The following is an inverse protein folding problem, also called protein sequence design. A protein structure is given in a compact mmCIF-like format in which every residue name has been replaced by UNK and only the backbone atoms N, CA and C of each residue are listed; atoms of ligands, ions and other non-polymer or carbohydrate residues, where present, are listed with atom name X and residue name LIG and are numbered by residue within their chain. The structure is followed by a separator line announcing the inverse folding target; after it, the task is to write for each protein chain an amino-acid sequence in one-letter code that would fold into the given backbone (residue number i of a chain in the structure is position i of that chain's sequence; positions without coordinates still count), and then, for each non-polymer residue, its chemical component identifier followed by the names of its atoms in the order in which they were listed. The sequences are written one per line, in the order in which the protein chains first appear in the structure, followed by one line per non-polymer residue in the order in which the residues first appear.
data_IF_757653399708
#
_entry.id   IF_757653399708
#
_cell.length_a   1.000
_cell.length_b   1.000
_cell.length_c   1.000
_cell.angle_alpha   90.00
_cell.angle_beta   90.00
_cell.angle_gamma   90.00
#
_symmetry.space_group_name_H-M   'P 1'
#
loop_
_entity.id
_entity.type
_entity.pdbx_description
1 polymer ?
#
# COMPACT_ATOMS: atom_id res chain seq x y z
N UNK A 1 31.83 20.46 -6.21
CA UNK A 1 31.02 19.38 -6.42
C UNK A 1 30.27 18.59 -5.07
N UNK A 2 30.16 19.80 -3.78
CA UNK A 2 29.45 18.55 -2.44
C UNK A 2 28.20 19.60 -2.29
N UNK A 3 27.30 20.21 -3.04
CA UNK A 3 26.30 20.85 -2.29
C UNK A 3 25.17 20.29 -3.38
N UNK A 4 24.93 19.42 -4.06
CA UNK A 4 23.80 18.79 -5.42
C UNK A 4 23.55 18.01 -4.52
N UNK A 5 22.15 17.75 -4.34
CA UNK A 5 21.07 16.65 -3.59
C UNK A 5 21.60 15.28 -4.22
N UNK A 6 21.72 14.51 -3.00
CA UNK A 6 21.52 13.05 -3.87
C UNK A 6 20.12 12.57 -4.40
N UNK A 7 20.21 11.66 -5.69
CA UNK A 7 19.43 11.58 -6.39
C UNK A 7 18.79 10.31 -6.38
N UNK A 8 17.36 10.18 -6.48
CA UNK A 8 16.76 8.98 -6.25
C UNK A 8 17.95 7.84 -7.00
N UNK A 9 18.29 8.14 -8.44
CA UNK A 9 18.89 6.82 -9.16
C UNK A 9 20.03 6.36 -8.43
N UNK A 10 20.72 7.91 -7.76
CA UNK A 10 22.53 7.35 -7.22
C UNK A 10 22.05 6.93 -6.36
N UNK A 11 21.01 6.99 -5.35
CA UNK A 11 20.94 6.18 -4.27
C UNK A 11 20.54 4.90 -4.42
N UNK A 12 19.72 4.64 -5.12
CA UNK A 12 19.36 2.77 -5.97
C UNK A 12 20.56 2.28 -5.77
N UNK A 13 21.25 2.85 -6.77
CA UNK A 13 22.72 2.25 -7.81
C UNK A 13 23.65 1.94 -6.36
N UNK A 14 23.98 3.16 -5.79
CA UNK A 14 24.59 2.57 -4.37
C UNK A 14 24.36 1.61 -3.25
N UNK A 15 22.97 1.24 -3.17
CA UNK A 15 22.60 0.45 -2.54
C UNK A 15 22.66 -0.84 -3.24
N UNK A 16 22.08 -1.28 -4.28
CA UNK A 16 22.22 -2.07 -5.30
C UNK A 16 23.78 -2.65 -5.06
N UNK A 17 24.87 -2.01 -5.22
CA UNK A 17 26.06 -2.24 -5.32
C UNK A 17 26.37 -2.74 -3.81
N UNK A 18 26.31 -2.02 -2.36
CA UNK A 18 26.79 -2.51 -1.73
C UNK A 18 25.97 -3.74 -1.06
N UNK A 19 24.85 -4.29 -1.46
CA UNK A 19 23.55 -5.32 -1.19
C UNK A 19 24.29 -6.66 -2.15
N UNK A 20 25.03 -6.49 -3.40
CA UNK A 20 25.32 -7.04 -4.03
C UNK A 20 26.58 -7.91 -3.74
N UNK A 21 27.15 -6.82 -3.09
CA UNK A 21 29.08 -7.12 -2.60
C UNK A 21 28.41 -8.32 -1.34
N UNK A 22 27.32 -8.69 -0.64
CA UNK A 22 27.15 -9.59 0.49
C UNK A 22 26.75 -10.90 -0.37
N UNK A 23 27.47 -12.04 0.72
CA UNK A 23 27.46 -13.13 -0.60
C UNK A 23 26.49 -13.87 0.32
N UNK A 24 25.65 -13.46 1.83
CA UNK A 24 24.93 -13.93 2.65
C UNK A 24 23.37 -13.36 1.99
N UNK A 25 23.37 -12.57 0.70
CA UNK A 25 22.31 -12.17 0.17
C UNK A 25 21.95 -13.21 -0.70
N UNK A 26 20.34 -13.69 -0.65
CA UNK A 26 20.30 -14.16 -1.99
C UNK A 26 19.59 -13.28 -3.27
N UNK A 27 18.67 -12.13 -2.78
CA UNK A 27 17.99 -11.50 -4.20
C UNK A 27 17.95 -9.98 -2.90
N UNK A 28 17.85 -8.92 -4.13
CA UNK A 28 16.94 -8.29 -3.91
C UNK A 28 16.13 -6.78 -5.59
N UNK A 29 15.19 -6.67 -4.96
CA UNK A 29 14.49 -5.86 -5.45
C UNK A 29 13.45 -4.66 -5.52
N UNK A 30 13.15 -3.89 -6.44
CA UNK A 30 12.47 -2.72 -5.91
C UNK A 30 10.96 -3.15 -5.62
N UNK A 31 10.16 -2.75 -4.77
CA UNK A 31 8.75 -2.95 -4.71
C UNK A 31 8.36 -1.49 -5.19
N UNK A 32 6.86 -1.35 -4.22
CA UNK A 32 6.20 0.02 -4.15
C UNK A 32 5.95 0.69 -5.17
N UNK A 33 5.72 1.74 -5.53
CA UNK A 33 5.68 2.79 -6.86
C UNK A 33 6.04 2.32 -8.00
N UNK A 34 7.60 1.77 -8.19
CA UNK A 34 8.53 0.83 -8.84
C UNK A 34 7.87 -0.35 -9.52
N UNK A 35 7.24 -1.08 -8.49
CA UNK A 35 6.69 -2.31 -9.18
C UNK A 35 5.16 -1.99 -10.23
N UNK A 36 4.61 -1.11 -9.21
CA UNK A 36 3.89 -0.67 -10.89
C UNK A 36 4.08 0.07 -11.93
N UNK A 37 5.33 0.72 -12.04
CA UNK A 37 5.64 1.17 -13.09
C UNK A 37 4.99 2.79 -12.93
N UNK A 38 5.05 3.31 -11.15
CA UNK A 38 4.69 4.55 -11.27
C UNK A 38 5.57 5.57 -10.71
N UNK A 39 6.77 4.90 -10.26
CA UNK A 39 7.42 5.38 -9.53
C UNK A 39 8.18 7.17 -10.67
N UNK A 40 8.17 8.12 -9.70
CA UNK A 40 8.46 9.35 -10.13
C UNK A 40 9.19 10.38 -8.98
N UNK A 41 9.28 11.88 -9.31
CA UNK A 41 10.29 12.24 -8.54
C UNK A 41 9.83 12.39 -7.19
N UNK A 42 8.61 12.25 -6.52
CA UNK A 42 7.89 11.90 -5.12
C UNK A 42 7.96 10.65 -4.74
N UNK A 43 8.43 9.61 -5.45
CA UNK A 43 8.61 8.25 -5.11
C UNK A 43 9.67 8.02 -4.02
N UNK A 44 9.34 7.01 -2.83
CA UNK A 44 10.47 6.64 -2.19
C UNK A 44 10.68 5.63 -2.68
N UNK A 45 12.05 5.09 -2.00
CA UNK A 45 13.06 3.30 -2.64
C UNK A 45 12.34 2.76 -1.29
N UNK A 46 11.15 1.65 -2.54
CA UNK A 46 11.14 0.58 -1.45
C UNK A 46 11.66 -0.69 -1.87
N UNK A 47 13.15 -0.77 -0.97
CA UNK A 47 13.82 -1.63 -1.63
C UNK A 47 13.38 -3.22 -0.64
N UNK A 48 13.32 -4.50 -0.91
CA UNK A 48 12.96 -5.97 -0.76
C UNK A 48 14.07 -6.10 -0.68
N UNK A 49 14.85 -7.14 0.50
CA UNK A 49 15.99 -8.06 0.52
C UNK A 49 16.11 -9.31 0.66
N UNK A 50 16.14 -10.26 0.66
CA UNK A 50 15.87 -11.78 0.66
C UNK A 50 17.94 -12.30 1.23
N UNK A 51 17.79 -12.83 2.69
CA UNK A 51 18.89 -12.56 3.36
C UNK A 51 19.01 -13.92 4.14
N UNK A 52 20.19 -14.57 3.99
CA UNK A 52 20.12 -15.67 5.35
C UNK A 52 19.55 -15.40 6.62
N UNK A 53 19.17 -16.55 7.12
CA UNK A 53 18.47 -16.19 8.39
C UNK A 53 19.14 -15.27 9.49
N UNK A 54 20.33 -15.63 9.69
CA UNK A 54 21.19 -14.75 10.65
C UNK A 54 21.98 -13.92 10.90
N UNK A 55 21.64 -13.29 9.00
CA UNK A 55 22.29 -12.06 8.74
C UNK A 55 21.60 -11.04 8.50
N UNK A 56 20.64 -10.80 9.12
CA UNK A 56 19.58 -9.54 9.29
C UNK A 56 20.65 -7.95 9.46
N UNK A 57 20.88 -8.40 10.57
CA UNK A 57 21.43 -7.09 11.40
C UNK A 57 22.46 -6.75 10.30
N UNK A 58 23.39 -8.00 9.75
CA UNK A 58 24.24 -7.17 9.02
C UNK A 58 24.50 -6.70 7.53
N UNK A 59 23.04 -6.87 7.19
CA UNK A 59 22.44 -6.33 5.86
C UNK A 59 22.02 -4.72 6.50
N UNK A 60 21.44 -4.31 7.74
CA UNK A 60 21.38 -3.07 7.88
C UNK A 60 22.68 -2.26 8.00
N UNK A 61 23.99 -3.15 8.91
CA UNK A 61 24.92 -2.32 8.90
C UNK A 61 25.65 -2.13 7.69
N UNK A 62 26.00 -3.13 6.86
CA UNK A 62 26.19 -2.75 5.33
C UNK A 62 25.28 -1.08 4.66
N UNK A 63 24.26 -1.72 4.95
CA UNK A 63 23.35 -0.52 4.24
C UNK A 63 23.78 0.94 5.09
N UNK A 64 23.69 1.19 6.27
CA UNK A 64 24.12 2.08 7.10
C UNK A 64 25.30 3.11 6.92
N UNK A 65 26.37 1.83 6.71
CA UNK A 65 28.06 2.19 6.39
C UNK A 65 27.66 3.37 5.07
N UNK A 66 26.96 2.12 4.13
CA UNK A 66 26.87 2.81 2.90
C UNK A 66 26.32 4.10 2.71
N UNK A 67 25.09 4.30 3.18
CA UNK A 67 24.21 5.36 3.46
C UNK A 67 25.46 7.15 3.69
N UNK A 68 25.78 6.42 5.23
CA UNK A 68 26.88 7.84 5.81
C UNK A 68 28.26 8.10 5.07
N UNK A 69 28.46 6.77 4.10
CA UNK A 69 29.53 7.23 2.79
C UNK A 69 29.26 8.07 2.16
N UNK A 70 28.02 8.34 1.59
CA UNK A 70 26.86 9.34 1.00
C UNK A 70 26.69 10.68 1.21
N UNK A 71 25.82 10.35 2.32
CA UNK A 71 25.27 11.31 3.45
C UNK A 71 25.00 11.23 4.80
N UNK A 72 25.43 11.97 5.57
CA UNK A 72 25.09 11.37 7.23
C UNK A 72 23.25 10.87 6.78
N UNK A 73 22.96 9.63 7.57
CA UNK A 73 21.95 9.82 8.21
C UNK A 73 21.25 10.51 9.25
N UNK A 74 19.89 11.61 8.98
CA UNK A 74 19.43 12.05 9.86
C UNK A 74 18.13 12.02 10.22
N UNK A 75 17.80 10.82 9.86
CA UNK A 75 16.73 10.07 10.59
C UNK A 75 16.54 8.51 10.28
N UNK A 76 16.39 7.57 11.42
CA UNK A 76 16.24 6.43 10.98
C UNK A 76 15.15 6.34 12.20
N UNK A 77 14.32 4.70 11.44
CA UNK A 77 12.94 4.55 12.43
C UNK A 77 13.04 3.24 11.72
N UNK A 78 12.87 2.65 12.76
CA UNK A 78 12.82 0.44 12.83
C UNK A 78 11.32 0.16 13.30
N UNK A 79 10.63 -0.67 12.63
CA UNK A 79 9.72 -1.39 13.08
C UNK A 79 10.02 -2.44 14.32
N UNK A 80 9.68 -2.27 14.84
CA UNK A 80 9.64 -2.67 16.84
C UNK A 80 9.33 -4.14 16.58
N UNK A 81 9.72 -4.96 16.38
CA UNK A 81 9.49 -6.77 16.44
C UNK A 81 8.70 -7.41 17.57
N UNK A 82 7.85 -8.24 17.22
CA UNK A 82 7.83 -8.87 16.20
C UNK A 82 6.75 -7.56 15.15
N UNK A 83 7.11 -7.83 14.41
CA UNK A 83 6.22 -6.92 12.77
C UNK A 83 5.00 -7.71 12.63
N UNK A 84 3.88 -7.20 12.14
CA UNK A 84 2.58 -7.62 11.98
C UNK A 84 2.93 -8.55 10.46
N UNK A 85 3.62 -8.28 9.60
CA UNK A 85 4.35 -8.66 8.64
C UNK A 85 5.55 -9.92 8.52
N UNK A 86 6.10 -9.98 9.81
CA UNK A 86 6.90 -10.98 9.82
C UNK A 86 8.53 -10.56 9.35
N UNK A 87 8.63 -9.61 9.01
CA UNK A 87 9.95 -9.14 8.21
C UNK A 87 10.80 -7.86 8.86
N UNK A 88 11.73 -7.70 8.75
CA UNK A 88 13.00 -6.90 9.36
C UNK A 88 12.57 -5.53 8.97
N UNK A 89 12.46 -4.28 9.15
CA UNK A 89 12.05 -3.03 8.37
C UNK A 89 12.55 -1.84 9.17
N UNK A 90 13.44 -0.92 8.18
CA UNK A 90 13.95 0.32 8.80
C UNK A 90 13.76 1.47 7.54
N UNK A 91 13.14 2.40 7.99
CA UNK A 91 13.43 3.55 7.37
C UNK A 91 14.12 4.25 7.38
N UNK A 92 14.67 5.10 6.58
CA UNK A 92 15.91 6.14 6.29
C UNK A 92 15.93 7.34 5.84
N UNK A 93 16.17 8.57 6.28
CA UNK A 93 16.16 9.85 5.92
C UNK A 93 17.73 10.55 5.48
N UNK A 94 17.70 11.07 4.57
CA UNK A 94 19.47 11.14 4.08
C UNK A 94 19.19 12.98 4.62
N UNK A 95 20.61 13.45 4.95
CA UNK A 95 20.56 15.57 5.07
C UNK A 95 21.09 15.55 3.26
N UNK A 96 21.89 15.26 2.96
CA UNK A 96 21.85 16.09 1.54
C UNK A 96 21.10 14.84 0.33
N UNK A 97 19.72 14.46 0.41
CA UNK A 97 18.77 13.90 -0.28
C UNK A 97 17.61 14.69 -0.47
N UNK A 98 16.89 14.72 -1.16
CA UNK A 98 15.04 15.39 -0.94
C UNK A 98 14.67 14.77 0.52
N UNK A 99 13.97 15.91 1.05
CA UNK A 99 12.76 15.67 2.40
C UNK A 99 11.92 14.59 1.66
N UNK A 100 11.67 14.64 0.49
CA UNK A 100 10.36 13.69 0.13
C UNK A 100 11.07 12.25 -0.29
N UNK A 101 12.18 12.23 -0.24
CA UNK A 101 13.16 10.65 -0.94
C UNK A 101 13.20 10.24 0.54
N UNK A 102 12.74 8.98 0.95
CA UNK A 102 12.57 7.86 1.80
C UNK A 102 13.29 6.68 1.39
N UNK A 103 13.93 5.75 2.28
CA UNK A 103 14.30 4.40 1.54
C UNK A 103 13.75 3.87 2.63
N UNK A 104 12.79 2.88 2.26
CA UNK A 104 11.71 2.13 2.87
C UNK A 104 12.70 0.37 2.81
N UNK A 105 13.60 0.19 3.64
CA UNK A 105 14.14 -1.19 3.68
C UNK A 105 13.81 -2.28 4.32
N UNK A 106 13.06 -3.35 3.88
CA UNK A 106 12.80 -4.42 4.53
C UNK A 106 13.32 -5.52 4.15
N UNK A 107 13.60 -6.65 5.12
CA UNK A 107 15.10 -7.21 5.34
C UNK A 107 14.16 -8.72 5.42
N UNK A 108 13.97 -9.50 4.32
CA UNK A 108 13.44 -10.82 4.70
C UNK A 108 14.12 -12.26 4.98
N UNK A 109 14.10 -12.79 6.27
CA UNK A 109 14.82 -14.41 6.12
C UNK A 109 14.38 -15.25 4.88
N UNK A 110 15.47 -15.98 4.39
CA UNK A 110 15.50 -16.75 3.50
C UNK A 110 14.33 -17.76 4.03
N UNK A 111 14.45 -18.37 5.22
CA UNK A 111 13.29 -19.17 5.06
C UNK A 111 11.71 -18.80 5.58
N UNK A 112 11.64 -17.44 5.31
CA UNK A 112 10.45 -17.05 5.00
C UNK A 112 9.51 -17.41 3.98
N UNK A 113 7.99 -17.77 3.65
CA UNK A 113 7.46 -17.88 2.71
C UNK A 113 6.45 -17.20 1.73
N UNK A 114 6.25 -16.03 3.35
CA UNK A 114 5.80 -14.55 2.24
C UNK A 114 6.80 -13.75 1.70
N UNK A 115 7.12 -13.59 0.52
CA UNK A 115 8.13 -12.65 -0.10
C UNK A 115 7.29 -11.32 -0.55
N UNK A 116 5.75 -11.26 -0.58
CA UNK A 116 5.12 -9.84 -1.04
C UNK A 116 5.17 -9.96 -2.42
N UNK A 117 5.39 -11.12 -3.29
CA UNK A 117 5.47 -11.50 -4.79
C UNK A 117 4.15 -11.33 -5.72
N UNK A 118 3.27 -11.22 -5.06
CA UNK A 118 1.87 -11.58 -5.69
C UNK A 118 1.72 -10.36 -6.50
N UNK A 119 1.93 -10.44 -7.95
CA UNK A 119 1.74 -9.02 -8.49
C UNK A 119 0.43 -8.23 -8.84
N UNK A 120 -0.85 -9.31 -8.54
CA UNK A 120 -1.79 -8.23 -8.68
C UNK A 120 -1.94 -7.28 -7.18
N UNK A 121 -1.01 -7.63 -6.15
CA UNK A 121 -1.16 -7.16 -4.69
C UNK A 121 -0.15 -6.02 -4.98
N UNK A 122 1.22 -6.41 -4.99
CA UNK A 122 2.32 -5.70 -5.14
C UNK A 122 3.28 -5.13 -6.31
N UNK A 123 2.87 -5.58 -7.09
CA UNK A 123 3.27 -5.13 -8.80
C UNK A 123 4.53 -6.19 -9.35
N UNK A 124 4.63 -5.93 -10.55
CA UNK A 124 5.65 -6.65 -10.73
C UNK A 124 7.10 -6.09 -9.90
N UNK A 125 7.83 -6.64 -9.71
CA UNK A 125 9.18 -6.77 -8.69
C UNK A 125 9.92 -6.01 -9.56
N UNK A 126 10.78 -4.99 -9.56
CA UNK A 126 11.96 -4.86 -10.29
C UNK A 126 13.18 -5.25 -9.74
N UNK A 127 13.57 -6.84 -10.42
CA UNK A 127 14.77 -7.27 -9.82
C UNK A 127 16.04 -6.06 -9.97
N UNK A 128 16.49 -6.14 -9.23
CA UNK A 128 17.83 -6.08 -9.10
C UNK A 128 19.01 -6.88 -9.08
N UNK A 129 18.72 -7.70 -8.36
CA UNK A 129 19.90 -9.06 -8.79
C UNK A 129 18.78 -10.22 -8.35
N UNK A 130 19.06 -11.69 -8.32
CA UNK A 130 18.77 -12.91 -8.02
C UNK A 130 19.19 -14.13 -8.24
N UNK A 131 20.34 -13.92 -6.67
CA UNK A 131 21.19 -15.41 -6.58
C UNK A 131 20.62 -16.96 -6.92
N UNK A 132 19.13 -16.95 -6.25
CA UNK A 132 18.59 -18.10 -5.96
C UNK A 132 17.38 -18.59 -6.28
N UNK A 133 16.90 -17.74 -7.21
CA UNK A 133 16.06 -18.03 -8.14
C UNK A 133 14.51 -17.60 -6.82
N UNK A 134 14.47 -16.57 -5.98
CA UNK A 134 13.51 -16.43 -5.17
C UNK A 134 12.41 -15.54 -5.56
N UNK A 135 12.82 -14.12 -6.69
CA UNK A 135 12.22 -13.38 -6.70
C UNK A 135 11.25 -14.01 -8.34
N UNK A 136 9.83 -15.04 -7.62
CA UNK A 136 9.08 -16.25 -8.32
C UNK A 136 7.98 -15.73 -7.82
N UNK A 137 7.32 -14.76 -8.70
CA UNK A 137 5.81 -14.28 -8.32
C UNK A 137 5.00 -15.42 -8.11
N UNK A 138 3.81 -15.79 -7.65
CA UNK A 138 2.83 -17.21 -7.15
C UNK A 138 2.10 -16.44 -8.19
N UNK A 139 0.89 -17.56 -8.68
CA UNK A 139 0.01 -17.39 -9.34
C UNK A 139 -1.17 -17.18 -8.49
N UNK A 140 -1.94 -15.85 -9.07
CA UNK A 140 -2.81 -15.28 -7.87
C UNK A 140 -4.24 -16.94 -7.63
N UNK A 141 -4.68 -17.10 -6.46
CA UNK A 141 -5.16 -18.19 -6.14
C UNK A 141 -6.79 -17.42 -6.39
N UNK A 142 -7.28 -17.86 -7.21
CA UNK A 142 -8.26 -16.85 -7.95
C UNK A 142 -9.45 -17.25 -6.93
N UNK A 143 -9.82 -18.90 -6.74
CA UNK A 143 -10.65 -19.40 -5.90
C UNK A 143 -10.89 -18.98 -4.97
N UNK A 144 -9.46 -19.04 -3.66
CA UNK A 144 -9.46 -18.53 -2.59
C UNK A 144 -10.04 -17.20 -2.34
N UNK A 145 -9.58 -16.23 -3.77
CA UNK A 145 -9.81 -14.78 -3.45
C UNK A 145 -11.43 -14.80 -3.59
N UNK A 146 -12.09 -15.44 -4.64
CA UNK A 146 -13.35 -15.22 -4.77
C UNK A 146 -14.30 -15.46 -3.47
N UNK A 147 -13.90 -16.73 -3.26
CA UNK A 147 -14.50 -16.97 -1.73
C UNK A 147 -14.54 -16.29 -0.76
N UNK A 148 -12.61 -15.54 -0.23
CA UNK A 148 -13.13 -14.57 0.47
C UNK A 148 -13.48 -13.18 0.13
N UNK A 149 -14.11 -12.53 -1.48
CA UNK A 149 -14.55 -11.72 -1.69
C UNK A 149 -16.06 -11.78 -1.62
N UNK A 150 -16.63 -12.97 -1.26
CA UNK A 150 -18.08 -13.41 -1.29
C UNK A 150 -18.48 -13.00 -0.10
N UNK A 151 -17.08 -13.70 0.98
CA UNK A 151 -17.38 -12.96 2.55
C UNK A 151 -17.28 -11.97 3.25
N UNK A 152 -16.37 -11.60 2.27
CA UNK A 152 -16.17 -9.87 2.56
C UNK A 152 -17.13 -9.35 2.43
N UNK A 153 -17.76 -9.12 1.21
CA UNK A 153 -19.19 -8.26 0.52
C UNK A 153 -20.12 -8.09 1.84
N UNK A 154 -20.91 -9.76 2.40
CA UNK A 154 -21.55 -9.90 3.09
C UNK A 154 -21.19 -8.77 4.67
N UNK A 155 -19.88 -9.04 5.05
CA UNK A 155 -19.55 -8.30 6.08
C UNK A 155 -19.95 -7.22 5.78
N UNK A 156 -19.30 -6.68 4.88
CA UNK A 156 -19.46 -4.99 4.67
C UNK A 156 -21.13 -4.62 4.49
N UNK A 157 -22.00 -5.31 3.57
CA UNK A 157 -22.97 -5.16 4.28
C UNK A 157 -24.20 -4.75 5.72
N UNK A 158 -23.47 -5.80 6.22
CA UNK A 158 -23.41 -6.05 7.71
C UNK A 158 -23.16 -4.89 8.01
N UNK A 159 -22.13 -4.85 8.20
CA UNK A 159 -21.29 -3.70 9.52
C UNK A 159 -21.48 -2.23 8.79
N UNK A 160 -21.60 -1.97 7.52
CA UNK A 160 -22.20 -0.70 7.08
C UNK A 160 -23.09 -0.21 6.92
N UNK A 161 -24.45 -1.00 7.39
CA UNK A 161 -25.90 -0.63 7.68
C UNK A 161 -25.47 -0.90 9.51
N UNK A 162 -25.25 -1.23 9.96
CA UNK A 162 -25.15 -1.44 11.25
C UNK A 162 -24.33 -0.15 12.34
N UNK A 163 -23.28 0.22 11.36
CA UNK A 163 -22.33 1.25 11.82
C UNK A 163 -22.13 2.87 10.78
N UNK A 164 -22.94 2.85 9.85
CA UNK A 164 -23.38 4.12 9.08
C UNK A 164 -24.12 5.28 10.44
N UNK A 165 -24.94 4.56 11.18
CA UNK A 165 -25.99 5.64 11.93
C UNK A 165 -25.07 6.04 12.82
N UNK A 166 -23.94 5.89 13.57
CA UNK A 166 -22.67 6.51 14.13
C UNK A 166 -22.62 8.23 13.27
N UNK A 167 -22.38 8.12 12.28
CA UNK A 167 -22.03 9.60 11.96
C UNK A 167 -23.38 9.99 12.10
N UNK A 168 -24.58 10.08 11.67
CA UNK A 168 -25.73 10.22 11.73
C UNK A 168 -25.61 10.69 13.31
N UNK A 169 -25.70 9.92 14.04
CA UNK A 169 -25.37 10.44 15.82
C UNK A 169 -25.04 11.53 15.61
N UNK A 170 -23.54 11.82 15.51
CA UNK A 170 -22.84 12.75 15.82
C UNK A 170 -23.50 14.44 14.81
N UNK A 171 -23.98 13.99 13.49
CA UNK A 171 -24.11 14.86 12.52
C UNK A 171 -25.34 15.70 13.50
N UNK A 172 -26.47 15.09 13.70
CA UNK A 172 -27.84 15.34 14.93
C UNK A 172 -27.08 15.82 16.32
N UNK A 173 -26.09 15.82 16.83
CA UNK A 173 -25.88 16.49 18.07
C UNK A 173 -24.84 17.48 18.08
N UNK A 174 -24.40 18.05 16.52
CA UNK A 174 -23.46 19.26 16.16
C UNK A 174 -22.48 18.89 16.21
N UNK A 175 -21.87 17.29 16.46
CA UNK A 175 -20.25 17.16 16.99
C UNK A 175 -19.78 16.63 15.48
N UNK A 176 -19.08 18.06 14.89
CA UNK A 176 -18.61 18.03 13.41
C UNK A 176 -17.44 16.89 13.67
N UNK A 177 -16.65 16.76 14.54
CA UNK A 177 -15.12 16.38 14.35
C UNK A 177 -15.46 14.66 14.33
N UNK A 178 -16.79 14.40 15.48
CA UNK A 178 -16.82 13.15 15.32
C UNK A 178 -17.66 12.35 14.50
N UNK A 179 -18.62 13.37 13.58
CA UNK A 179 -19.28 13.00 12.60
C UNK A 179 -18.35 12.99 11.48
N UNK A 180 -17.12 13.68 11.35
CA UNK A 180 -16.40 13.23 10.01
C UNK A 180 -15.72 12.02 10.51
N UNK A 181 -15.03 12.01 11.46
CA UNK A 181 -14.49 10.88 12.00
C UNK A 181 -15.00 9.08 11.47
N UNK A 182 -16.79 9.34 11.79
CA UNK A 182 -17.23 8.13 11.75
C UNK A 182 -17.86 7.89 9.88
N UNK A 183 -18.23 9.42 9.70
CA UNK A 183 -18.14 9.32 8.29
C UNK A 183 -17.13 8.74 7.52
N UNK A 184 -15.78 8.99 7.48
CA UNK A 184 -14.48 8.59 6.83
C UNK A 184 -14.58 7.12 7.23
N UNK A 185 -14.32 6.72 8.44
CA UNK A 185 -14.41 5.03 8.62
C UNK A 185 -15.82 4.26 8.25
N UNK A 186 -17.17 4.57 8.74
CA UNK A 186 -18.10 3.48 8.43
C UNK A 186 -19.12 3.86 7.39
N UNK A 187 -18.83 5.05 6.40
CA UNK A 187 -19.26 5.17 5.36
C UNK A 187 -18.34 5.38 3.81
N UNK A 188 -17.31 6.19 4.21
CA UNK A 188 -16.75 7.03 3.01
C UNK A 188 -15.69 5.07 2.56
N UNK A 189 -14.76 5.16 3.24
CA UNK A 189 -13.88 3.78 3.70
C UNK A 189 -14.56 2.21 2.96
N UNK A 190 -15.96 2.11 3.35
CA UNK A 190 -16.41 0.79 3.04
C UNK A 190 -17.15 1.19 1.72
N UNK A 191 -17.59 2.07 1.43
CA UNK A 191 -17.92 2.73 0.10
C UNK A 191 -16.68 2.48 -0.90
N UNK A 192 -15.89 2.72 -0.77
CA UNK A 192 -14.84 2.66 -1.66
C UNK A 192 -14.26 1.17 -1.60
N UNK A 193 -14.23 0.72 -0.53
CA UNK A 193 -13.62 -0.90 -0.41
C UNK A 193 -14.96 -1.68 -1.23
N UNK A 194 -16.27 -1.47 -1.72
CA UNK A 194 -17.07 -2.27 -2.22
C UNK A 194 -16.82 -1.83 -3.80
N UNK A 195 -16.76 -0.57 -3.88
CA UNK A 195 -15.71 -0.30 -5.50
C UNK A 195 -15.14 -0.69 -5.91
N UNK A 196 -13.88 -1.28 -4.92
CA UNK A 196 -12.96 -1.91 -5.41
C UNK A 196 -13.26 -3.05 -5.65
N UNK A 197 -14.13 -3.95 -4.93
CA UNK A 197 -14.39 -5.34 -5.08
C UNK A 197 -15.22 -5.33 -6.51
N UNK A 198 -15.89 -4.17 -6.85
CA UNK A 198 -16.42 -4.24 -8.02
C UNK A 198 -15.22 -4.15 -9.04
N UNK A 199 -14.49 -3.14 -9.35
CA UNK A 199 -13.81 -2.97 -10.29
C UNK A 199 -12.73 -3.80 -10.24
N UNK A 200 -11.92 -3.51 -9.39
CA UNK A 200 -10.29 -4.07 -9.14
C UNK A 200 -10.30 -4.94 -7.62
N UNK A 201 -10.93 -5.98 -7.70
CA UNK A 201 -11.09 -6.92 -6.67
C UNK A 201 -10.25 -7.39 -5.93
N UNK A 202 -8.66 -8.29 -7.05
CA UNK A 202 -7.52 -7.85 -6.27
C UNK A 202 -6.92 -6.71 -5.14
N UNK A 203 -6.92 -5.52 -5.40
CA UNK A 203 -6.98 -4.47 -4.39
C UNK A 203 -7.63 -4.22 -4.03
N UNK A 204 -9.06 -4.91 -3.37
CA UNK A 204 -10.35 -4.62 -2.39
C UNK A 204 -9.26 -4.14 -0.87
N UNK A 205 -8.26 -4.35 -0.85
CA UNK A 205 -7.37 -3.70 0.85
C UNK A 205 -6.90 -2.48 0.31
N UNK A 206 -6.75 -1.90 -0.38
CA UNK A 206 -6.13 -0.45 -0.74
C UNK A 206 -6.52 0.67 -0.23
N UNK A 207 -8.13 0.23 -0.01
CA UNK A 207 -8.72 1.61 0.66
C UNK A 207 -8.26 2.93 -0.20
N UNK A 208 -8.16 4.47 0.29
CA UNK A 208 -8.16 5.47 -0.86
C UNK A 208 -7.03 5.10 -1.51
N UNK A 209 -5.72 4.06 -1.53
CA UNK A 209 -4.70 4.75 -2.48
C UNK A 209 -4.51 4.20 -3.90
N UNK A 210 -4.35 4.63 -4.71
CA UNK A 210 -4.26 4.81 -5.70
C UNK A 210 -5.58 4.77 -6.38
N UNK A 211 -7.01 4.77 -6.18
CA UNK A 211 -8.14 5.28 -6.32
C UNK A 211 -8.19 5.48 -7.82
N UNK A 212 -7.33 6.84 -8.10
CA UNK A 212 -7.54 7.47 -9.13
C UNK A 212 -7.04 7.36 -10.60
N UNK A 213 -6.05 6.00 -9.92
CA UNK A 213 -5.33 5.25 -11.18
C UNK A 213 -6.36 3.97 -11.08
N UNK A 214 -6.50 3.32 -10.41
CA UNK A 214 -7.12 1.87 -10.15
C UNK A 214 -8.73 2.21 -10.24
N UNK A 215 -9.58 3.18 -10.18
CA UNK A 215 -10.92 3.31 -10.77
C UNK A 215 -10.92 4.24 -11.78
N UNK A 216 -12.47 3.88 -12.31
CA UNK A 216 -12.92 4.39 -13.34
C UNK A 216 -12.66 6.62 -13.19
N UNK A 217 -12.42 7.21 -14.09
CA UNK A 217 -12.38 8.60 -13.52
C UNK A 217 -13.43 9.15 -13.29
N UNK A 218 -14.73 8.80 -13.42
CA UNK A 218 -16.59 9.40 -13.21
C UNK A 218 -16.41 8.71 -11.52
N UNK A 219 -15.77 7.62 -11.60
CA UNK A 219 -16.02 7.12 -10.17
C UNK A 219 -15.39 7.69 -9.20
N UNK A 220 -13.87 8.30 -9.49
CA UNK A 220 -12.44 8.75 -8.42
C UNK A 220 -13.45 10.21 -8.81
N UNK A 221 -13.64 11.18 -9.41
CA UNK A 221 -14.43 12.26 -9.18
C UNK A 221 -15.69 12.66 -8.32
N UNK A 222 -16.51 11.52 -8.37
CA UNK A 222 -17.55 11.04 -7.09
C UNK A 222 -17.00 10.87 -5.68
N UNK A 223 -15.90 10.09 -5.78
CA UNK A 223 -15.19 9.82 -4.41
C UNK A 223 -14.56 11.29 -3.95
N UNK A 224 -13.97 11.58 -4.45
CA UNK A 224 -13.25 12.91 -4.24
C UNK A 224 -14.03 14.00 -3.69
N UNK A 225 -14.94 14.53 -4.59
CA UNK A 225 -15.95 15.22 -4.10
C UNK A 225 -16.36 14.45 -2.51
N UNK A 226 -16.61 13.63 -2.28
CA UNK A 226 -17.62 12.83 -1.09
C UNK A 226 -16.47 13.07 0.09
N UNK A 227 -14.89 12.95 -0.40
CA UNK A 227 -13.95 12.70 0.73
C UNK A 227 -13.92 14.15 1.26
N UNK A 228 -13.86 15.79 0.28
CA UNK A 228 -13.54 16.83 0.86
C UNK A 228 -14.66 17.58 1.13
N UNK A 229 -15.05 18.09 2.80
CA UNK A 229 -16.50 17.69 3.50
C UNK A 229 -15.47 19.73 4.17
N UNK A 230 -16.56 20.21 3.48
CA UNK A 230 -16.30 21.61 3.98
C UNK A 230 -16.92 22.30 5.64
N UNK A 231 -17.93 21.61 6.01
CA UNK A 231 -18.97 21.65 6.87
C UNK A 231 -19.88 20.64 7.10
N UNK A 232 -20.73 20.76 8.32
CA UNK A 232 -21.84 19.65 9.32
C UNK A 232 -22.84 19.63 8.06
N UNK A 233 -23.42 20.46 7.55
CA UNK A 233 -24.61 20.25 6.76
C UNK A 233 -24.16 19.60 5.42
N UNK A 234 -22.96 20.19 4.53
CA UNK A 234 -21.82 19.44 3.61
C UNK A 234 -21.94 17.97 3.98
N UNK A 235 -21.54 17.94 5.28
CA UNK A 235 -21.32 16.43 5.26
C UNK A 235 -22.50 15.36 5.46
N UNK A 236 -23.14 16.01 5.76
CA UNK A 236 -24.90 15.64 5.65
C UNK A 236 -25.08 14.69 4.87
N UNK A 237 -25.26 16.26 3.81
CA UNK A 237 -25.49 15.67 2.23
C UNK A 237 -24.60 14.54 2.00
N UNK A 238 -23.41 14.71 1.78
CA UNK A 238 -22.46 13.61 1.39
C UNK A 238 -22.54 12.26 1.95
N UNK A 239 -23.22 12.33 3.54
CA UNK A 239 -23.25 10.38 3.95
C UNK A 239 -24.74 10.44 3.52
N UNK A 240 -25.57 10.81 3.42
CA UNK A 240 -26.82 10.69 2.74
C UNK A 240 -26.66 9.94 0.88
N UNK A 241 -26.10 10.59 0.25
CA UNK A 241 -25.27 10.21 -0.73
C UNK A 241 -24.58 9.09 -0.75
N UNK A 242 -23.08 9.06 0.11
CA UNK A 242 -22.84 7.89 0.10
C UNK A 242 -23.35 6.69 0.44
N UNK A 243 -24.18 7.06 1.68
CA UNK A 243 -25.37 5.16 1.54
C UNK A 243 -26.07 5.40 0.62
N UNK A 244 -26.79 5.90 -0.31
CA UNK A 244 -27.70 5.47 -1.50
C UNK A 244 -26.82 4.57 -2.29
N UNK A 245 -25.30 5.50 -2.29
CA UNK A 245 -24.55 4.68 -3.49
C UNK A 245 -23.81 3.39 -2.73
N UNK A 246 -23.57 3.31 -1.61
CA UNK A 246 -23.17 1.98 -1.14
C UNK A 246 -23.95 0.67 -1.82
N UNK A 247 -25.33 0.94 -1.85
CA UNK A 247 -26.50 0.51 -1.52
C UNK A 247 -26.72 0.15 -3.10
N UNK A 248 -26.35 1.20 -4.08
CA UNK A 248 -26.93 0.70 -5.03
C UNK A 248 -25.74 0.10 -5.79
N UNK A 249 -24.64 0.11 -5.51
CA UNK A 249 -23.45 -1.18 -5.70
C UNK A 249 -23.29 -2.17 -5.08
N UNK A 250 -24.17 -2.20 -3.84
CA UNK A 250 -24.18 -3.60 -3.05
C UNK A 250 -24.98 -4.29 -4.08
N UNK A 251 -25.95 -3.47 -4.31
CA UNK A 251 -27.03 -4.83 -5.55
C UNK A 251 -26.60 -4.96 -6.57
N UNK A 252 -25.92 -4.40 -7.38
CA UNK A 252 -25.47 -4.39 -8.56
C UNK A 252 -23.84 -5.68 -8.79
N UNK A 253 -22.89 -5.45 -6.95
CA UNK A 253 -22.07 -6.61 -6.50
C UNK A 253 -22.70 -7.91 -6.67
N UNK A 254 -23.95 -8.03 -6.40
CA UNK A 254 -24.95 -9.24 -5.87
C UNK A 254 -25.15 -9.69 -7.10
N UNK A 255 -26.24 -8.81 -7.60
CA UNK A 255 -26.53 -9.37 -9.21
C UNK A 255 -26.04 -9.70 -9.95
N UNK A 256 -24.47 -9.18 -10.56
CA UNK A 256 -23.27 -9.05 -11.83
C UNK A 256 -22.32 -10.46 -11.08
N UNK A 257 -22.34 -10.75 -9.45
CA UNK A 257 -21.20 -11.50 -8.97
C UNK A 257 -19.86 -10.55 -9.09
N UNK A 258 -19.09 -10.82 -8.53
CA UNK A 258 -17.50 -10.18 -8.39
C UNK A 258 -17.07 -11.58 -9.48
N UNK A 259 -16.45 -10.12 -10.59
CA UNK A 259 -15.97 -10.96 -12.06
C UNK A 259 -14.24 -10.38 -11.41
N UNK A 260 -13.47 -11.63 -11.01
CA UNK A 260 -11.87 -11.33 -11.29
C UNK A 260 -11.54 -11.14 -12.67
N UNK A 261 -10.60 -10.15 -13.26
CA UNK A 261 -9.51 -10.34 -14.61
C UNK A 261 -9.29 -11.20 -14.71
N UNK A 262 -9.39 -11.49 -15.71
CA UNK A 262 -8.55 -13.07 -16.43
C UNK A 262 -7.33 -12.70 -16.88
N UNK A 263 -5.82 -12.96 -16.54
CA UNK A 263 -4.79 -12.80 -16.35
C UNK A 263 -4.61 -13.04 -17.81
N UNK A 264 -4.33 -11.96 -19.01
CA UNK A 264 -3.60 -12.00 -20.43
C UNK A 264 -5.36 -11.80 -21.50
N UNK A 265 -4.97 -9.83 -21.38
CA UNK A 265 -5.53 -9.63 -22.70
C UNK A 265 -4.43 -7.83 -22.93
#
# INVERSE_FOLDING_TARGET
MKDQPITRAELLAALTQVLEEQPFIFAAWEAGSAAFGRADQWSDIDLMVDVADDHVDAVFQAVEQRLNSLSPINLIYEIPQPAWHGHHQKFYRLERASEFLLIDLAVMKHSSTDKFLEIELHGEPRILFDRAGVVAPPPLDREALAANLVARVDTLATTFDLFRILARKEINRGNALDALVYYQNFTLRPLVELLRIKHIPERYQFSLRYVNIDLPAKIYTRIERLAFVSNLNDLDQKHQEAVEWFFEVLDEVREQGISLSTSGD
#
